data_IF_151702378092
#
_entry.id   IF_151702378092
#
_cell.length_a   1.000
_cell.length_b   1.000
_cell.length_c   1.000
_cell.angle_alpha   90.00
_cell.angle_beta   90.00
_cell.angle_gamma   90.00
#
_symmetry.space_group_name_H-M   'P 1'
#
loop_
_entity.id
_entity.type
_entity.pdbx_description
1 polymer ?
#
# COMPACT_ATOMS: atom_id res chain seq x y z
N UNK A 1 5.59 12.20 -65.16
CA UNK A 1 3.62 11.94 -64.76
C UNK A 1 3.86 10.52 -64.12
N UNK A 2 2.94 10.78 -62.78
CA UNK A 2 2.78 9.20 -62.13
C UNK A 2 3.89 8.56 -61.55
N UNK A 3 3.80 9.09 -60.35
CA UNK A 3 4.32 8.28 -58.91
C UNK A 3 2.74 7.33 -57.73
N UNK A 4 2.55 6.30 -58.35
CA UNK A 4 2.13 5.83 -57.58
C UNK A 4 2.10 4.56 -57.28
N UNK A 5 2.10 4.51 -55.88
CA UNK A 5 2.08 2.84 -55.24
C UNK A 5 2.68 3.01 -53.46
N UNK A 6 2.38 4.15 -52.99
CA UNK A 6 2.61 3.74 -51.07
C UNK A 6 1.48 2.17 -50.74
N UNK A 7 2.57 1.23 -49.74
CA UNK A 7 2.19 0.59 -49.13
C UNK A 7 1.45 0.75 -47.98
N UNK A 8 0.05 0.21 -48.25
CA UNK A 8 -0.53 0.09 -46.60
C UNK A 8 0.26 -0.32 -45.88
N UNK A 9 0.65 0.19 -44.89
CA UNK A 9 0.73 -0.48 -43.56
C UNK A 9 -0.58 -0.88 -42.58
N UNK A 10 -0.14 -2.38 -42.52
CA UNK A 10 -1.57 -2.64 -41.58
C UNK A 10 -1.21 -2.01 -40.56
N UNK A 11 -1.94 -1.22 -39.82
CA UNK A 11 -1.51 -0.82 -38.41
C UNK A 11 -3.06 -1.81 -37.41
N UNK A 12 -2.87 -3.30 -37.44
CA UNK A 12 -3.68 -3.62 -36.51
C UNK A 12 -2.94 -5.13 -35.80
N UNK A 13 -2.79 -4.26 -34.66
CA UNK A 13 -1.94 -5.14 -33.78
C UNK A 13 -1.51 -4.26 -32.35
N UNK A 14 -2.48 -4.17 -31.32
CA UNK A 14 -2.40 -4.04 -30.01
C UNK A 14 -3.05 -3.52 -29.08
N UNK A 15 -4.30 -3.59 -29.52
CA UNK A 15 -5.77 -3.41 -28.57
C UNK A 15 -5.93 -4.51 -28.03
N UNK A 16 -5.77 -6.25 -28.09
CA UNK A 16 -6.15 -7.63 -27.45
C UNK A 16 -5.07 -7.91 -26.66
N UNK A 17 -3.70 -7.19 -26.65
CA UNK A 17 -3.09 -7.69 -26.16
C UNK A 17 -2.90 -6.90 -23.89
N UNK A 18 -3.20 -5.67 -24.27
CA UNK A 18 -3.27 -5.13 -23.45
C UNK A 18 -4.32 -5.36 -22.19
N UNK A 19 -5.51 -5.37 -22.64
CA UNK A 19 -6.96 -6.05 -21.95
C UNK A 19 -6.62 -7.39 -21.11
N UNK A 20 -5.91 -8.34 -22.25
CA UNK A 20 -5.99 -9.58 -21.73
C UNK A 20 -4.48 -9.85 -20.47
N UNK A 21 -3.47 -8.62 -20.72
CA UNK A 21 -2.13 -8.37 -19.56
C UNK A 21 -3.33 -7.98 -18.40
N UNK A 22 -4.03 -6.91 -18.63
CA UNK A 22 -4.47 -6.46 -17.31
C UNK A 22 -5.13 -7.48 -16.42
N UNK A 23 -5.78 -8.36 -16.64
CA UNK A 23 -7.19 -9.15 -16.35
C UNK A 23 -6.10 -10.37 -15.90
N UNK A 24 -4.72 -10.57 -16.29
CA UNK A 24 -4.18 -11.50 -15.67
C UNK A 24 -3.38 -10.81 -14.19
N UNK A 25 -3.29 -9.91 -14.27
CA UNK A 25 -2.60 -8.91 -13.47
C UNK A 25 -3.46 -9.20 -12.33
N UNK A 26 -4.97 -8.44 -12.55
CA UNK A 26 -6.06 -8.17 -11.39
C UNK A 26 -6.09 -9.59 -10.78
N UNK A 27 -6.62 -11.02 -11.64
CA UNK A 27 -6.73 -12.16 -11.14
C UNK A 27 -5.43 -12.65 -10.14
N UNK A 28 -4.30 -12.30 -10.60
CA UNK A 28 -2.66 -12.47 -9.84
C UNK A 28 -2.93 -11.87 -8.35
N UNK A 29 -3.09 -10.76 -8.43
CA UNK A 29 -3.02 -9.36 -7.24
C UNK A 29 -4.44 -10.04 -6.35
N UNK A 30 -5.49 -10.77 -6.64
CA UNK A 30 -6.43 -11.12 -6.25
C UNK A 30 -6.08 -12.62 -5.77
N UNK A 31 -5.50 -13.49 -5.95
CA UNK A 31 -5.33 -14.71 -5.33
C UNK A 31 -4.46 -14.09 -4.52
N UNK A 32 -3.34 -13.82 -4.80
CA UNK A 32 -1.81 -13.16 -3.37
C UNK A 32 -2.26 -12.46 -2.20
N UNK A 33 -3.56 -11.76 -2.76
CA UNK A 33 -4.41 -11.29 -1.46
C UNK A 33 -4.95 -11.97 -0.39
N UNK A 34 -5.97 -12.86 -1.33
CA UNK A 34 -6.88 -13.89 -0.64
C UNK A 34 -5.63 -15.26 0.19
N UNK A 35 -4.69 -15.28 -0.63
CA UNK A 35 -3.69 -15.83 0.05
C UNK A 35 -2.54 -16.16 1.26
N UNK A 36 -2.39 -14.42 1.26
CA UNK A 36 -2.27 -13.89 2.16
C UNK A 36 -2.84 -13.81 3.99
N UNK A 37 -4.04 -13.41 3.17
CA UNK A 37 -5.74 -13.42 4.04
C UNK A 37 -5.60 -14.58 4.76
N UNK A 38 -5.71 -15.69 4.24
CA UNK A 38 -5.68 -17.04 4.81
C UNK A 38 -4.27 -17.50 5.65
N UNK A 39 -3.34 -17.15 5.04
CA UNK A 39 -2.01 -17.27 5.96
C UNK A 39 -2.06 -16.82 7.39
N UNK A 40 -3.09 -15.33 7.35
CA UNK A 40 -2.80 -15.24 8.35
C UNK A 40 -3.69 -15.19 9.36
N UNK A 41 -4.90 -15.54 9.04
CA UNK A 41 -5.48 -16.52 9.80
C UNK A 41 -5.54 -17.72 10.29
N UNK A 42 -5.10 -18.52 9.45
CA UNK A 42 -4.43 -19.77 9.88
C UNK A 42 -3.25 -19.75 10.99
N UNK A 43 -2.19 -18.55 11.11
CA UNK A 43 -1.35 -18.06 12.05
C UNK A 43 -2.20 -17.69 12.98
N UNK A 44 -2.85 -16.87 13.13
CA UNK A 44 -3.88 -16.40 14.81
C UNK A 44 -4.72 -17.30 15.37
N UNK A 45 -4.86 -18.35 14.51
CA UNK A 45 -5.80 -19.35 15.08
C UNK A 45 -5.98 -19.78 16.25
N UNK A 46 -4.75 -19.77 16.88
CA UNK A 46 -4.23 -20.08 17.94
C UNK A 46 -4.66 -19.51 19.34
N UNK A 47 -5.38 -18.25 18.92
CA UNK A 47 -6.06 -16.82 20.13
C UNK A 47 -7.10 -17.53 20.50
N UNK A 48 -7.93 -18.61 19.45
CA UNK A 48 -9.06 -18.97 19.69
C UNK A 48 -8.66 -20.31 20.87
N UNK A 49 -7.61 -20.74 21.22
CA UNK A 49 -7.40 -21.99 22.52
C UNK A 49 -6.87 -20.88 23.23
N UNK A 50 -5.69 -20.40 23.28
CA UNK A 50 -4.48 -19.95 24.33
C UNK A 50 -4.99 -19.28 24.98
N UNK A 51 -5.81 -18.18 24.39
CA UNK A 51 -6.64 -16.71 25.58
C UNK A 51 -7.91 -16.68 25.80
N UNK A 52 -8.21 -16.58 27.19
CA UNK A 52 -9.33 -16.73 27.90
C UNK A 52 -9.94 -15.01 28.15
N UNK A 53 -11.31 -15.32 28.23
CA UNK A 53 -12.21 -14.06 29.06
C UNK A 53 -12.24 -14.15 30.70
N UNK A 54 -11.50 -13.94 31.41
CA UNK A 54 -12.05 -13.79 32.78
C UNK A 54 -12.15 -12.67 33.51
N UNK A 55 -12.85 -11.94 34.32
CA UNK A 55 -13.39 -10.73 35.01
C UNK A 55 -12.56 -9.57 33.97
N UNK A 56 -13.28 -9.45 32.54
CA UNK A 56 -13.44 -8.67 31.93
C UNK A 56 -11.23 -8.20 30.54
N UNK A 57 -10.63 -9.23 31.66
CA UNK A 57 -9.57 -9.53 31.09
C UNK A 57 -9.23 -10.54 30.36
N UNK A 58 -8.27 -10.21 29.44
CA UNK A 58 -7.74 -11.41 28.45
C UNK A 58 -6.42 -11.53 28.89
N UNK A 59 -6.52 -12.92 29.45
CA UNK A 59 -5.24 -13.67 29.57
C UNK A 59 -5.25 -15.45 28.81
N UNK A 60 -3.97 -15.80 29.20
CA UNK A 60 -3.83 -16.90 28.77
C UNK A 60 -4.53 -18.19 29.82
N UNK A 61 -5.77 -19.08 29.01
CA UNK A 61 -6.44 -19.91 29.64
C UNK A 61 -5.72 -20.84 30.57
N UNK A 62 -4.27 -21.14 30.39
CA UNK A 62 -3.63 -21.99 31.28
C UNK A 62 -1.91 -21.90 31.01
N UNK A 63 -1.35 -21.93 32.86
CA UNK A 63 0.26 -21.58 32.31
C UNK A 63 0.79 -22.87 31.92
N UNK A 64 0.03 -23.92 31.16
CA UNK A 64 0.77 -24.67 30.19
C UNK A 64 0.92 -23.62 28.75
N UNK A 65 0.52 -22.98 28.46
CA UNK A 65 0.42 -21.88 27.55
C UNK A 65 1.10 -20.77 27.92
N UNK A 66 1.50 -20.51 28.92
CA UNK A 66 2.45 -18.97 29.34
C UNK A 66 3.64 -19.27 28.42
N UNK A 67 4.88 -20.24 28.79
CA UNK A 67 5.63 -20.38 27.77
C UNK A 67 5.71 -19.73 26.67
N UNK A 68 4.79 -20.63 25.64
CA UNK A 68 3.84 -20.60 24.00
C UNK A 68 3.87 -19.16 24.09
N UNK A 69 3.45 -18.31 24.76
CA UNK A 69 2.33 -17.06 24.76
C UNK A 69 3.84 -16.02 24.94
N UNK A 70 4.65 -16.12 26.01
CA UNK A 70 5.23 -15.18 26.26
C UNK A 70 6.70 -15.19 25.31
N UNK A 71 7.24 -15.92 25.44
CA UNK A 71 8.39 -16.75 24.34
C UNK A 71 8.29 -16.53 22.92
N UNK A 72 7.28 -17.94 22.86
CA UNK A 72 7.21 -18.30 21.19
C UNK A 72 6.60 -17.41 20.46
N UNK A 73 5.42 -16.89 20.82
CA UNK A 73 4.15 -16.17 19.96
C UNK A 73 4.83 -14.94 20.21
N UNK A 74 5.48 -14.30 21.29
CA UNK A 74 6.42 -13.02 20.91
C UNK A 74 7.07 -12.78 19.88
N UNK A 75 7.95 -13.69 19.52
CA UNK A 75 8.88 -14.52 18.59
C UNK A 75 8.69 -14.12 17.06
N UNK A 76 7.50 -14.94 17.42
CA UNK A 76 6.70 -15.53 16.04
C UNK A 76 5.62 -13.73 15.65
N UNK A 77 5.34 -13.42 16.23
CA UNK A 77 4.68 -12.02 15.87
C UNK A 77 5.64 -10.41 15.47
N UNK A 78 7.08 -10.71 16.32
CA UNK A 78 7.89 -9.82 15.88
C UNK A 78 8.30 -10.02 14.61
N UNK A 79 8.70 -11.21 14.29
CA UNK A 79 9.32 -11.95 12.80
C UNK A 79 7.99 -11.99 11.63
N UNK A 80 7.27 -12.13 11.52
CA UNK A 80 6.07 -12.09 10.59
C UNK A 80 5.36 -10.89 10.82
N UNK A 81 4.94 -10.40 11.36
CA UNK A 81 4.01 -8.95 11.73
C UNK A 81 4.91 -7.91 11.25
N UNK A 82 6.44 -7.92 11.43
CA UNK A 82 7.67 -6.76 11.07
C UNK A 82 8.61 -7.08 10.40
N UNK A 83 9.52 -8.37 11.00
CA UNK A 83 11.01 -8.23 10.21
C UNK A 83 10.77 -8.75 8.95
N UNK A 84 10.46 -10.11 8.38
CA UNK A 84 10.22 -10.68 7.49
C UNK A 84 9.94 -9.26 6.16
N UNK A 85 8.43 -8.85 6.91
CA UNK A 85 8.06 -7.99 5.78
C UNK A 85 8.71 -6.32 5.87
N UNK A 86 9.59 -6.01 6.62
CA UNK A 86 10.33 -5.05 6.78
C UNK A 86 11.95 -5.77 5.75
N UNK A 87 12.72 -6.76 5.83
CA UNK A 87 13.80 -7.20 5.24
C UNK A 87 12.97 -7.36 3.65
N UNK A 88 11.84 -7.90 3.55
CA UNK A 88 11.46 -8.11 2.04
C UNK A 88 11.03 -6.57 1.63
N UNK A 89 10.21 -5.54 2.22
CA UNK A 89 10.62 -4.29 1.90
C UNK A 89 11.79 -3.45 1.58
N UNK A 90 12.95 -3.71 2.31
CA UNK A 90 14.36 -3.02 2.20
C UNK A 90 14.75 -3.90 0.70
N UNK A 91 15.15 -5.54 0.47
CA UNK A 91 15.70 -5.43 -0.21
C UNK A 91 15.32 -5.45 -1.38
N UNK A 92 13.50 -5.21 -1.99
CA UNK A 92 13.24 -5.29 -3.17
C UNK A 92 13.37 -3.55 -3.50
N UNK A 93 13.01 -2.70 -2.62
CA UNK A 93 13.07 -1.19 -2.50
C UNK A 93 15.27 -0.88 -3.37
N UNK A 94 15.57 -1.50 -2.30
CA UNK A 94 17.64 -1.31 -2.86
C UNK A 94 17.30 -2.08 -4.81
N UNK A 95 16.82 -3.36 -4.83
CA UNK A 95 17.14 -3.96 -6.21
C UNK A 95 16.05 -2.79 -7.42
N UNK A 96 14.92 -2.22 -6.54
CA UNK A 96 14.46 -1.37 -7.48
C UNK A 96 15.52 0.03 -7.81
N UNK A 97 16.03 0.47 -6.80
CA UNK A 97 16.95 1.73 -7.01
C UNK A 97 18.30 1.20 -7.68
N UNK A 98 18.72 0.19 -7.33
CA UNK A 98 20.04 -0.45 -8.37
C UNK A 98 19.71 -0.53 -9.46
N UNK A 99 18.26 -0.90 -9.70
CA UNK A 99 18.10 -1.42 -11.58
C UNK A 99 17.75 0.16 -12.03
N UNK A 100 17.06 0.76 -11.84
CA UNK A 100 16.89 1.91 -11.96
C UNK A 100 17.86 3.29 -11.81
N UNK A 101 18.75 3.38 -11.40
CA UNK A 101 20.19 3.83 -11.40
C UNK A 101 21.07 2.99 -12.65
N UNK A 102 21.11 1.60 -12.78
CA UNK A 102 21.81 1.19 -13.71
C UNK A 102 21.12 1.55 -15.14
N UNK A 103 19.63 1.21 -15.42
CA UNK A 103 18.91 1.77 -16.58
C UNK A 103 18.98 3.17 -17.06
N UNK A 104 18.79 4.02 -16.07
CA UNK A 104 19.17 5.92 -16.49
C UNK A 104 21.05 5.87 -16.69
N UNK A 105 21.16 5.15 -16.31
CA UNK A 105 22.94 5.38 -16.44
C UNK A 105 23.27 4.44 -18.09
N UNK A 106 22.38 3.56 -18.47
CA UNK A 106 22.28 2.76 -20.40
C UNK A 106 21.21 3.49 -21.00
N UNK A 107 20.09 4.57 -20.81
CA UNK A 107 19.30 5.43 -21.20
C UNK A 107 19.90 6.13 -21.96
N UNK A 108 20.21 6.53 -23.41
CA UNK A 108 20.12 7.34 -24.41
C UNK A 108 18.90 8.45 -23.92
N UNK A 109 19.46 9.97 -23.79
CA UNK A 109 18.58 10.93 -23.80
C UNK A 109 17.23 10.74 -23.87
N UNK A 110 16.77 10.35 -25.04
CA UNK A 110 15.88 9.85 -25.89
C UNK A 110 14.44 9.60 -25.20
N UNK A 111 14.03 9.29 -23.97
CA UNK A 111 13.36 8.72 -23.32
C UNK A 111 12.31 10.09 -22.88
N UNK A 112 11.04 9.54 -23.33
CA UNK A 112 10.08 10.67 -23.62
C UNK A 112 9.57 11.40 -22.02
N UNK A 113 9.80 12.70 -21.47
CA UNK A 113 9.81 12.62 -19.92
C UNK A 113 8.88 12.64 -19.23
N UNK A 114 7.50 12.18 -19.89
CA UNK A 114 6.28 11.43 -19.17
C UNK A 114 6.59 10.16 -18.41
N UNK A 115 7.28 9.22 -19.64
CA UNK A 115 7.91 8.17 -18.51
C UNK A 115 8.46 7.93 -17.64
N UNK A 116 9.82 9.17 -17.52
CA UNK A 116 10.47 9.03 -16.54
C UNK A 116 9.88 9.70 -15.86
N UNK A 117 8.87 10.58 -15.67
CA UNK A 117 8.41 11.21 -14.63
C UNK A 117 7.28 10.23 -13.44
N UNK A 118 6.61 9.32 -14.83
CA UNK A 118 5.81 8.28 -13.91
C UNK A 118 6.41 7.26 -13.19
N UNK A 119 7.42 6.77 -13.79
CA UNK A 119 8.31 5.93 -13.24
C UNK A 119 8.90 6.51 -11.91
N UNK A 120 9.17 7.60 -11.98
CA UNK A 120 9.63 8.36 -10.43
C UNK A 120 9.00 7.99 -9.49
N UNK A 121 7.51 8.75 -10.05
CA UNK A 121 6.64 8.66 -8.82
C UNK A 121 6.19 7.54 -8.19
N UNK A 122 5.87 6.16 -9.27
CA UNK A 122 5.55 5.07 -8.77
C UNK A 122 6.90 4.77 -7.14
N UNK A 123 8.44 4.86 -8.04
CA UNK A 123 9.02 4.62 -7.61
C UNK A 123 8.96 5.20 -6.25
N UNK A 124 8.87 6.59 -6.02
CA UNK A 124 9.30 7.35 -4.65
C UNK A 124 7.82 6.95 -3.83
N UNK A 125 6.46 6.46 -4.35
CA UNK A 125 5.75 6.16 -3.48
C UNK A 125 5.83 4.73 -2.68
N UNK A 126 6.87 3.91 -3.31
CA UNK A 126 6.91 2.70 -2.79
C UNK A 126 8.13 2.81 -1.59
N UNK A 127 8.93 3.58 -2.32
CA UNK A 127 10.16 3.78 -1.26
C UNK A 127 9.87 4.84 0.17
N UNK A 128 8.37 5.79 -0.01
CA UNK A 128 8.05 6.56 1.23
C UNK A 128 6.99 5.57 2.00
N UNK A 129 6.20 4.85 1.21
CA UNK A 129 6.10 3.70 1.92
C UNK A 129 6.44 2.71 2.75
N UNK A 130 7.72 2.53 2.34
CA UNK A 130 8.41 1.46 2.80
C UNK A 130 9.34 2.35 4.39
N UNK A 131 9.12 3.45 3.59
CA UNK A 131 10.00 4.20 4.75
C UNK A 131 9.64 4.30 6.36
N UNK A 132 8.37 4.40 6.10
CA UNK A 132 6.79 4.86 6.87
C UNK A 132 6.33 3.86 7.86
N UNK A 133 6.57 2.99 7.25
CA UNK A 133 6.04 1.56 7.63
C UNK A 133 7.42 1.12 8.94
N UNK A 134 9.12 1.44 8.21
CA UNK A 134 10.07 1.17 9.12
C UNK A 134 9.73 2.19 10.44
N UNK A 135 9.52 3.88 10.08
CA UNK A 135 9.60 4.78 11.49
C UNK A 135 8.68 4.57 12.51
N UNK A 136 7.05 3.83 11.73
CA UNK A 136 5.81 3.66 12.91
C UNK A 136 5.89 2.28 13.42
N UNK A 137 6.47 1.34 12.34
CA UNK A 137 6.36 -0.61 12.72
C UNK A 137 7.38 -0.46 13.71
N UNK A 138 8.86 -0.04 13.63
CA UNK A 138 10.31 0.09 14.76
C UNK A 138 9.95 0.28 16.19
N UNK A 139 9.10 1.09 16.75
CA UNK A 139 9.25 1.54 18.42
C UNK A 139 8.21 0.54 18.19
N UNK A 140 7.06 -0.21 18.41
CA UNK A 140 6.27 -1.49 18.79
C UNK A 140 7.21 -2.26 19.01
N UNK A 141 8.30 -3.14 17.58
CA UNK A 141 8.52 -4.06 17.53
C UNK A 141 9.42 -4.20 18.45
N UNK A 142 10.10 -3.14 18.68
CA UNK A 142 11.48 -2.79 19.56
C UNK A 142 11.43 -3.32 20.88
N UNK A 143 9.55 -2.63 21.51
CA UNK A 143 9.10 -2.47 22.74
C UNK A 143 8.46 -4.36 22.92
N UNK A 144 7.63 -4.95 21.86
CA UNK A 144 7.44 -6.41 22.01
C UNK A 144 8.29 -7.39 21.99
N UNK A 145 9.54 -7.21 21.67
CA UNK A 145 10.51 -7.66 21.66
C UNK A 145 11.68 -7.96 22.62
N UNK A 146 11.58 -6.67 23.69
CA UNK A 146 12.52 -6.58 24.49
C UNK A 146 11.39 -6.40 26.03
N UNK A 147 10.58 -6.52 26.24
CA UNK A 147 9.21 -6.04 26.77
C UNK A 147 9.05 -7.19 28.59
N UNK A 148 9.78 -8.58 27.91
CA UNK A 148 10.39 -9.65 28.83
C UNK A 148 11.58 -8.62 29.85
N UNK A 149 12.49 -8.53 29.36
CA UNK A 149 13.65 -8.20 29.67
C UNK A 149 13.23 -6.70 30.56
N UNK A 150 12.57 -5.81 29.92
CA UNK A 150 12.08 -4.82 31.10
C UNK A 150 11.22 -5.15 31.93
N UNK A 151 10.25 -5.92 31.63
CA UNK A 151 9.38 -6.21 33.00
C UNK A 151 10.05 -7.14 34.09
N UNK A 152 11.24 -7.98 33.63
CA UNK A 152 11.72 -8.36 34.33
C UNK A 152 12.57 -7.63 35.64
N UNK A 153 12.87 -5.78 34.86
CA UNK A 153 13.92 -5.03 35.66
C UNK A 153 13.05 -4.01 36.73
N UNK A 154 11.82 -4.46 36.27
CA UNK A 154 11.08 -3.44 37.05
C UNK A 154 10.74 -3.92 38.53
N UNK A 155 11.12 -3.28 39.35
CA UNK A 155 11.57 -3.37 41.29
C UNK A 155 10.17 -2.15 41.87
N UNK A 156 10.15 -1.60 40.97
CA UNK A 156 8.53 -0.57 41.74
C UNK A 156 7.91 -0.31 40.95
N UNK A 157 6.90 0.66 41.71
CA UNK A 157 5.29 0.49 41.10
C UNK A 157 5.83 2.06 39.59
N UNK A 158 6.56 3.06 40.26
CA UNK A 158 6.94 3.82 39.17
C UNK A 158 7.83 2.77 38.02
N UNK A 159 8.13 2.48 37.71
CA UNK A 159 8.85 1.56 37.00
C UNK A 159 7.65 0.52 35.84
N UNK A 160 6.77 0.27 36.55
CA UNK A 160 5.20 -0.70 36.07
C UNK A 160 5.21 0.36 35.02
N UNK A 161 4.58 1.58 35.95
CA UNK A 161 3.56 2.38 35.62
C UNK A 161 4.23 3.68 34.23
N UNK A 162 5.51 3.46 33.79
CA UNK A 162 6.15 3.70 33.08
C UNK A 162 6.43 2.65 31.94
N UNK A 163 6.32 1.52 32.06
CA UNK A 163 6.20 0.95 30.97
C UNK A 163 5.18 0.75 30.58
N UNK A 164 3.95 0.71 31.11
CA UNK A 164 2.44 0.76 31.05
C UNK A 164 2.44 2.07 29.83
N UNK A 165 3.04 3.21 30.41
CA UNK A 165 2.87 4.49 29.39
C UNK A 165 3.87 4.38 27.98
N UNK A 166 4.71 3.47 28.21
CA UNK A 166 5.75 3.18 27.27
C UNK A 166 4.85 2.31 25.64
N UNK A 167 3.97 1.41 26.53
CA UNK A 167 3.07 0.30 25.67
C UNK A 167 2.02 1.16 25.05
N UNK A 168 1.37 1.79 26.19
CA UNK A 168 0.28 2.97 25.47
C UNK A 168 0.64 3.61 24.18
N UNK A 169 1.82 4.21 24.31
CA UNK A 169 2.73 5.22 23.45
C UNK A 169 3.11 4.54 21.67
N UNK A 170 3.20 3.46 22.12
CA UNK A 170 3.85 2.28 21.25
C UNK A 170 2.68 2.12 19.84
N UNK A 171 2.10 1.56 21.08
CA UNK A 171 0.48 0.94 20.63
C UNK A 171 -0.06 2.33 19.89
N UNK A 172 0.04 3.36 20.52
CA UNK A 172 -0.51 4.24 19.37
C UNK A 172 0.10 4.73 18.30
N UNK A 173 1.70 5.05 18.62
CA UNK A 173 2.05 4.90 17.17
C UNK A 173 1.93 3.41 16.37
N UNK A 174 1.39 2.40 16.33
CA UNK A 174 0.74 0.92 15.67
C UNK A 174 -0.36 1.27 14.94
N UNK A 175 -1.36 1.92 15.92
CA UNK A 175 -2.71 2.17 15.26
C UNK A 175 -2.31 3.48 14.16
N UNK A 176 -1.63 4.47 14.71
CA UNK A 176 -0.86 5.47 13.19
C UNK A 176 -0.82 5.25 12.05
N UNK A 177 0.56 3.92 11.92
CA UNK A 177 0.37 3.32 11.01
C UNK A 177 -0.62 2.70 10.28
N UNK A 178 -1.28 2.52 10.77
CA UNK A 178 -2.56 1.88 10.17
C UNK A 178 -3.14 3.22 9.21
N UNK A 179 -3.50 4.16 10.06
CA UNK A 179 -3.73 5.75 9.42
C UNK A 179 -2.95 6.33 8.42
N UNK A 180 -1.57 6.17 8.46
CA UNK A 180 -0.35 6.85 7.01
C UNK A 180 -0.70 5.92 6.97
N UNK A 181 -0.90 4.71 6.42
CA UNK A 181 -0.63 4.19 5.27
C UNK A 181 -1.85 4.67 4.20
N UNK A 182 -3.22 5.16 4.82
CA UNK A 182 -3.96 5.56 4.00
C UNK A 182 -3.97 7.05 3.81
N UNK A 183 -3.54 7.48 4.42
CA UNK A 183 -3.28 8.82 4.56
C UNK A 183 -2.04 8.97 3.24
N UNK A 184 -1.14 8.21 3.38
CA UNK A 184 0.18 8.29 2.07
C UNK A 184 -0.93 7.47 0.92
N UNK A 185 -1.10 7.09 0.52
CA UNK A 185 -2.08 6.67 -0.74
C UNK A 185 -2.84 7.58 -1.09
N UNK A 186 -3.73 7.96 -0.18
CA UNK A 186 -4.34 9.38 -0.35
C UNK A 186 -4.17 10.31 -1.09
N UNK A 187 -2.65 10.44 -0.68
CA UNK A 187 -1.42 12.03 -1.18
C UNK A 187 -0.56 11.50 -1.97
N UNK A 188 -0.93 10.20 -2.12
CA UNK A 188 0.50 10.18 -3.39
C UNK A 188 -0.33 9.84 -4.46
N UNK A 189 -1.97 9.50 -4.50
CA UNK A 189 -2.44 9.47 -6.18
C UNK A 189 -2.94 10.39 -6.44
N UNK A 190 -2.74 10.83 -7.43
CA UNK A 190 -3.29 12.29 -8.05
C UNK A 190 -4.80 11.54 -8.69
N UNK A 191 -4.74 10.70 -9.09
CA UNK A 191 -6.43 9.77 -9.70
C UNK A 191 -7.08 9.83 -8.09
N UNK A 192 -6.23 9.55 -6.81
CA UNK A 192 -7.21 9.10 -5.98
C UNK A 192 -7.47 10.64 -5.65
N UNK A 193 -6.21 11.63 -5.13
CA UNK A 193 -6.73 13.33 -4.63
C UNK A 193 -8.15 13.16 -5.72
N UNK A 194 -8.17 13.27 -6.81
CA UNK A 194 -9.35 13.68 -7.72
C UNK A 194 -10.46 13.06 -7.90
N UNK A 195 -10.46 12.13 -7.63
CA UNK A 195 -12.18 11.39 -7.00
C UNK A 195 -12.57 11.38 -5.36
N UNK A 196 -11.35 11.62 -4.63
CA UNK A 196 -11.97 11.95 -3.11
C UNK A 196 -12.39 13.45 -3.56
N UNK A 197 -11.48 14.37 -4.23
CA UNK A 197 -12.40 15.59 -4.42
C UNK A 197 -13.76 15.64 -5.64
N UNK A 198 -13.91 14.87 -6.20
CA UNK A 198 -15.15 14.77 -6.73
C UNK A 198 -16.33 14.43 -5.82
N UNK A 199 -16.12 13.19 -5.07
CA UNK A 199 -17.02 12.49 -3.82
C UNK A 199 -17.17 13.83 -2.62
N UNK A 200 -15.99 14.71 -2.64
CA UNK A 200 -16.25 15.47 -1.47
C UNK A 200 -17.03 16.64 -1.57
N UNK A 201 -16.13 17.41 -2.55
CA UNK A 201 -16.56 18.98 -3.29
C UNK A 201 -16.54 19.08 -4.67
N UNK A 202 -16.94 18.25 -5.71
CA UNK A 202 -16.63 18.49 -7.12
C UNK A 202 -17.68 18.20 -8.09
N UNK A 203 -18.40 17.60 -7.46
CA UNK A 203 -19.85 17.30 -8.07
C UNK A 203 -20.96 18.37 -8.56
N UNK A 204 -21.31 19.21 -7.22
CA UNK A 204 -21.74 20.03 -7.39
C UNK A 204 -21.17 21.32 -7.92
N UNK A 205 -19.84 21.33 -8.16
CA UNK A 205 -19.04 22.70 -8.64
C UNK A 205 -18.60 22.32 -10.69
N UNK A 206 -18.73 21.07 -10.57
CA UNK A 206 -18.16 20.60 -12.07
C UNK A 206 -19.43 20.81 -12.50
N UNK A 207 -21.02 20.34 -12.40
CA UNK A 207 -22.28 20.25 -13.17
C UNK A 207 -22.32 21.82 -13.22
N UNK A 208 -21.90 23.11 -12.84
CA UNK A 208 -21.90 23.76 -12.23
C UNK A 208 -21.33 25.28 -13.46
N UNK A 209 -19.75 24.84 -13.94
CA UNK A 209 -19.27 24.83 -14.28
C UNK A 209 -18.99 24.37 -15.91
N UNK A 210 -19.52 23.60 -16.80
CA UNK A 210 -20.28 23.62 -17.59
C UNK A 210 -21.28 23.39 -18.07
N UNK A 211 -21.17 24.97 -18.99
CA UNK A 211 -22.37 25.37 -19.56
C UNK A 211 -22.21 24.07 -21.01
N UNK A 212 -23.01 23.67 -21.17
CA UNK A 212 -23.38 22.72 -22.46
C UNK A 212 -23.32 24.33 -23.38
N UNK A 213 -22.19 24.58 -23.89
CA UNK A 213 -21.70 24.90 -25.01
C UNK A 213 -22.42 24.46 -26.61
N UNK A 214 -24.42 24.64 -26.61
CA UNK A 214 -24.78 23.82 -27.38
C UNK A 214 -24.87 24.59 -28.93
N UNK A 215 -24.16 25.51 -29.00
CA UNK A 215 -23.68 26.21 -30.35
C UNK A 215 -22.39 25.26 -31.31
N UNK A 216 -21.78 24.05 -30.65
CA UNK A 216 -20.88 23.36 -31.60
C UNK A 216 -21.94 21.99 -32.00
N UNK A 217 -23.34 21.72 -31.51
CA UNK A 217 -23.96 20.83 -32.31
C UNK A 217 -24.91 21.07 -33.31
N UNK A 218 -25.56 22.91 -33.30
CA UNK A 218 -26.08 23.11 -34.31
C UNK A 218 -25.01 23.10 -35.70
N UNK A 219 -23.86 23.58 -35.39
CA UNK A 219 -23.42 23.56 -36.85
C UNK A 219 -23.00 22.19 -37.29
N UNK A 220 -22.96 21.16 -36.60
CA UNK A 220 -23.13 19.97 -37.43
C UNK A 220 -24.55 18.91 -37.87
N UNK A 221 -25.67 19.71 -37.56
CA UNK A 221 -27.22 19.44 -37.99
C UNK A 221 -27.27 20.72 -38.97
N UNK A 222 -26.72 21.64 -39.13
CA UNK A 222 -27.35 22.84 -40.16
C UNK A 222 -26.98 22.49 -41.64
N UNK A 223 -25.61 21.81 -42.16
CA UNK A 223 -24.97 21.45 -43.06
C UNK A 223 -25.37 20.32 -43.69
N UNK A 224 -26.42 19.16 -42.71
CA UNK A 224 -27.02 18.30 -43.48
C UNK A 224 -28.44 18.89 -43.80
N UNK A 225 -28.67 19.97 -43.58
CA UNK A 225 -30.34 20.77 -44.60
C UNK A 225 -29.91 21.68 -45.26
N UNK A 226 -28.93 21.03 -46.97
CA UNK A 226 -29.22 21.92 -47.52
C UNK A 226 -29.78 21.16 -48.81
N UNK A 227 -31.49 21.16 -49.24
CA UNK A 227 -32.29 20.53 -50.34
C UNK A 227 -32.76 22.08 -50.05
#
# INVERSE_FOLDING_TARGET
>A
MDPGLGGRRKAGGNFRSTSGQRFVYEEVCCHSVDLTATALMILNAHFFWTESIVDTYCYTSDTKYEYFRNVVWSWIDFVVASLAPFVLMISINVAIIVRLVYLRKRRNLNARADDKTRMNTMTAILITVSLMFFITTAPITIFVGTQEYWWSKAETDRDAAKLDLVWASVNMAAYTNCAINFILYCLSGPSFRRELAKMLLLERWLNKVQPIDNSTVSTALGTIRTN
#
